data_IF_537394494605
#
_entry.id   IF_537394494605
#
_cell.length_a   1.000
_cell.length_b   1.000
_cell.length_c   1.000
_cell.angle_alpha   90.00
_cell.angle_beta   90.00
_cell.angle_gamma   90.00
#
_symmetry.space_group_name_H-M   'P 1'
#
loop_
_entity.id
_entity.type
_entity.pdbx_description
1 polymer ?
#
# COMPACT_ATOMS: atom_id res chain seq x y z
N UNK A 1 9.06 -10.92 -18.72
CA UNK A 1 8.71 -9.62 -18.38
C UNK A 1 7.94 -9.80 -17.90
N UNK A 2 7.46 -9.14 -16.07
CA UNK A 2 5.94 -9.04 -15.10
C UNK A 2 5.06 -8.64 -15.98
N UNK A 3 5.10 -6.85 -16.60
CA UNK A 3 3.99 -6.09 -17.08
C UNK A 3 4.89 -4.43 -16.88
N UNK A 4 4.02 -3.48 -17.46
CA UNK A 4 4.37 -2.29 -17.24
C UNK A 4 2.95 -1.31 -16.92
N UNK A 5 2.95 -0.45 -16.64
CA UNK A 5 2.19 0.08 -16.14
C UNK A 5 2.47 1.76 -14.91
N UNK A 6 1.41 1.84 -13.86
CA UNK A 6 1.38 2.65 -12.89
C UNK A 6 1.23 2.47 -11.52
N UNK A 7 0.56 4.02 -10.89
CA UNK A 7 0.24 4.03 -9.39
C UNK A 7 -1.39 4.39 -9.17
N UNK A 8 -2.21 3.53 -8.72
CA UNK A 8 -3.45 4.12 -8.44
C UNK A 8 -3.27 4.89 -7.18
N UNK A 9 -2.76 5.80 -7.00
CA UNK A 9 -2.55 7.08 -5.94
C UNK A 9 -3.89 7.57 -5.69
N UNK A 10 -4.25 8.18 -4.59
CA UNK A 10 -5.77 8.99 -4.08
C UNK A 10 -5.70 10.42 -5.28
N UNK A 11 -4.67 11.03 -5.08
CA UNK A 11 -4.62 12.03 -6.57
C UNK A 11 -4.36 11.62 -8.11
N UNK A 12 -4.53 10.58 -8.07
CA UNK A 12 -4.87 9.62 -9.62
C UNK A 12 -6.11 9.32 -9.78
N UNK A 13 -6.91 8.88 -8.80
CA UNK A 13 -8.06 8.90 -8.77
C UNK A 13 -9.15 10.03 -8.62
N UNK A 14 -8.54 10.83 -7.55
CA UNK A 14 -9.65 12.60 -7.36
C UNK A 14 -8.96 13.16 -8.30
N UNK A 15 -7.75 13.53 -9.28
CA UNK A 15 -7.49 14.01 -10.86
C UNK A 15 -9.20 13.05 -12.07
N UNK A 16 -9.10 11.89 -11.88
CA UNK A 16 -9.78 11.63 -12.97
C UNK A 16 -11.00 11.77 -12.71
N UNK A 17 -11.55 11.46 -11.61
CA UNK A 17 -12.84 12.12 -11.13
C UNK A 17 -13.53 13.52 -11.27
N UNK A 18 -12.52 14.71 -11.27
CA UNK A 18 -12.34 15.61 -11.67
C UNK A 18 -12.84 15.93 -13.14
N UNK A 19 -12.28 15.25 -14.03
CA UNK A 19 -12.85 15.12 -15.24
C UNK A 19 -14.12 14.89 -15.86
N UNK A 20 -14.95 15.54 -17.01
CA UNK A 20 -16.23 15.08 -16.89
C UNK A 20 -16.50 13.70 -17.69
N UNK A 21 -17.14 12.99 -17.55
CA UNK A 21 -17.26 11.27 -17.78
C UNK A 21 -16.72 11.29 -19.67
N UNK A 22 -17.14 11.94 -20.27
CA UNK A 22 -16.09 11.33 -21.42
C UNK A 22 -14.91 11.64 -21.30
N UNK A 23 -14.11 12.92 -21.17
CA UNK A 23 -12.54 12.95 -20.91
C UNK A 23 -11.90 11.45 -19.94
N UNK A 24 -13.03 11.06 -18.62
CA UNK A 24 -12.24 9.81 -17.74
C UNK A 24 -12.08 8.74 -18.50
N UNK A 25 -13.31 8.07 -19.36
CA UNK A 25 -13.07 6.94 -20.32
C UNK A 25 -12.66 7.31 -20.90
N UNK A 26 -11.71 8.63 -21.99
CA UNK A 26 -10.71 8.58 -22.53
C UNK A 26 -9.18 8.07 -22.14
N UNK A 27 -9.52 9.17 -20.71
CA UNK A 27 -8.23 8.81 -20.17
C UNK A 27 -7.83 6.89 -19.96
N UNK A 28 -8.94 6.53 -19.01
CA UNK A 28 -9.00 5.30 -19.07
C UNK A 28 -8.48 4.52 -20.16
N UNK A 29 -9.22 4.59 -21.38
CA UNK A 29 -8.94 4.38 -22.77
C UNK A 29 -7.23 3.21 -23.11
N UNK A 30 -6.48 5.59 -23.12
CA UNK A 30 -5.82 5.54 -23.75
C UNK A 30 -4.52 4.52 -22.77
N UNK A 31 -4.75 4.20 -21.15
CA UNK A 31 -3.96 3.38 -20.46
C UNK A 31 -4.05 2.19 -20.41
N UNK A 32 -5.42 1.50 -20.25
CA UNK A 32 -5.78 0.02 -20.00
C UNK A 32 -6.63 -0.55 -21.51
N UNK A 33 -7.28 0.38 -22.56
CA UNK A 33 -7.96 -0.81 -23.51
C UNK A 33 -6.98 -1.19 -24.69
N UNK A 34 -7.17 -1.61 -25.44
CA UNK A 34 -6.60 -2.59 -26.73
C UNK A 34 -6.02 -1.43 -27.36
N UNK A 35 -6.57 -0.58 -27.78
CA UNK A 35 -5.96 0.67 -28.69
C UNK A 35 -4.96 1.86 -28.10
N UNK A 36 -4.97 1.81 -26.61
CA UNK A 36 -4.20 2.27 -25.72
C UNK A 36 -2.87 1.77 -25.37
N UNK A 37 -2.18 1.98 -24.20
CA UNK A 37 -0.52 1.69 -23.71
C UNK A 37 -1.27 0.33 -23.59
N UNK A 38 -2.04 -0.13 -23.23
CA UNK A 38 -2.31 -2.09 -22.69
C UNK A 38 -1.21 -2.19 -21.15
N UNK A 39 -1.67 -1.17 -20.12
CA UNK A 39 -1.02 -1.28 -18.79
C UNK A 39 -1.44 -2.81 -18.34
N UNK A 40 -0.82 -3.08 -17.88
CA UNK A 40 -1.35 -5.15 -17.00
C UNK A 40 -0.46 -4.96 -16.04
N UNK A 41 0.34 -3.94 -15.12
CA UNK A 41 0.75 -3.70 -13.81
C UNK A 41 0.53 -2.90 -13.11
N UNK A 42 -0.33 -2.54 -11.83
CA UNK A 42 -0.03 -1.35 -11.47
C UNK A 42 0.47 -1.70 -9.61
N UNK A 43 0.63 -0.85 -9.20
CA UNK A 43 0.77 -0.29 -7.91
C UNK A 43 -0.25 0.37 -6.75
N UNK A 44 -0.78 -0.16 -6.00
CA UNK A 44 -1.71 0.69 -5.05
C UNK A 44 -0.93 0.64 -3.46
N UNK A 45 -1.69 2.49 -3.13
CA UNK A 45 -1.00 2.39 -1.59
C UNK A 45 -1.66 1.87 -0.74
N UNK A 46 -1.43 1.30 0.36
CA UNK A 46 -1.87 1.05 1.70
C UNK A 46 -1.95 1.99 2.50
N UNK A 47 -3.07 2.97 2.90
CA UNK A 47 -3.23 3.90 3.40
C UNK A 47 -2.75 5.17 3.15
N UNK A 48 -2.70 6.34 3.55
CA UNK A 48 -2.22 7.55 2.51
C UNK A 48 -0.63 7.63 1.87
N UNK A 49 -0.44 8.80 1.36
CA UNK A 49 0.98 8.80 0.87
C UNK A 49 1.02 10.39 0.78
N UNK A 50 2.41 10.71 0.30
CA UNK A 50 3.05 12.18 0.00
C UNK A 50 1.40 12.55 -1.43
N UNK A 51 0.82 11.63 -2.00
CA UNK A 51 0.22 11.85 -2.66
C UNK A 51 -1.46 11.68 -2.53
N UNK A 52 -1.95 11.69 -1.04
CA UNK A 52 -3.19 12.19 -0.66
C UNK A 52 -3.67 13.61 -0.06
N UNK A 53 -4.85 14.12 -0.05
CA UNK A 53 -4.82 15.08 0.18
C UNK A 53 -5.07 15.63 1.66
N UNK A 54 -4.50 14.11 2.49
CA UNK A 54 -4.75 14.23 4.02
C UNK A 54 -3.82 12.71 4.49
N UNK A 55 -3.54 12.84 5.65
CA UNK A 55 -3.06 11.58 6.17
C UNK A 55 -3.91 10.65 6.69
N UNK A 56 -4.04 9.62 6.82
CA UNK A 56 -4.68 8.82 7.23
C UNK A 56 -4.80 6.85 7.04
N UNK A 57 -4.77 6.26 8.01
CA UNK A 57 -4.86 4.56 7.86
C UNK A 57 -6.08 3.97 7.91
N UNK A 58 -6.27 2.82 7.44
CA UNK A 58 -6.90 2.09 7.70
C UNK A 58 -7.77 1.85 9.40
N UNK A 59 -6.91 1.86 10.36
CA UNK A 59 -7.42 1.97 11.68
C UNK A 59 -6.71 2.48 12.77
N UNK A 60 -7.47 3.80 13.02
CA UNK A 60 -7.07 5.14 13.55
C UNK A 60 -7.07 4.77 14.90
N UNK A 61 -7.88 3.67 15.32
CA UNK A 61 -8.19 3.81 16.98
C UNK A 61 -7.59 3.02 17.82
N UNK A 62 -6.79 3.60 18.60
CA UNK A 62 -5.71 3.31 19.46
C UNK A 62 -5.75 1.82 20.11
N UNK A 63 -4.37 1.24 20.43
CA UNK A 63 -4.51 -0.24 20.96
C UNK A 63 -5.70 -1.40 20.50
N UNK A 64 -5.90 -1.14 19.17
CA UNK A 64 -7.25 -2.13 18.12
C UNK A 64 -6.26 -3.04 17.84
N UNK A 65 -5.06 -3.55 18.53
CA UNK A 65 -4.71 -4.95 18.19
C UNK A 65 -5.29 -5.90 17.24
N UNK A 66 -6.16 -5.89 17.60
CA UNK A 66 -7.81 -7.08 16.79
C UNK A 66 -8.28 -6.78 15.42
N UNK A 67 -7.55 -5.04 14.88
CA UNK A 67 -8.37 -4.75 13.66
C UNK A 67 -9.85 -5.00 13.70
N UNK A 68 -10.45 -4.40 14.81
CA UNK A 68 -11.86 -4.20 14.83
C UNK A 68 -12.55 -2.93 13.89
N UNK A 69 -12.08 -1.94 14.36
CA UNK A 69 -11.98 -1.13 13.33
C UNK A 69 -11.36 -0.49 12.26
N UNK A 70 -10.53 -1.76 11.88
CA UNK A 70 -10.30 -1.27 9.99
C UNK A 70 -11.24 -1.25 9.06
N UNK A 71 -10.88 -0.20 8.28
CA UNK A 71 -11.92 0.20 7.21
C UNK A 71 -10.99 0.83 5.96
N UNK A 72 -11.41 0.50 4.80
CA UNK A 72 -10.64 1.39 3.50
C UNK A 72 -12.17 2.19 2.97
N UNK A 73 -12.92 2.93 3.87
CA UNK A 73 -13.85 3.90 3.65
C UNK A 73 -12.53 5.24 2.72
N UNK A 74 -11.65 5.25 3.36
CA UNK A 74 -10.99 6.39 2.94
C UNK A 74 -10.81 6.27 1.40
N UNK A 75 -10.98 5.36 0.82
CA UNK A 75 -10.01 4.53 -0.63
C UNK A 75 -11.61 4.35 -1.23
N UNK A 76 -12.99 5.14 -1.05
CA UNK A 76 -13.68 4.58 -1.37
C UNK A 76 -14.49 6.37 -1.72
N UNK A 77 -15.54 6.31 -2.48
CA UNK A 77 -16.24 7.63 -3.04
C UNK A 77 -16.77 8.14 -0.99
N UNK A 78 -17.00 9.89 -0.91
CA UNK A 78 -16.55 10.55 -1.65
C UNK A 78 -15.20 10.72 -1.71
N UNK A 79 -14.46 10.19 -1.01
CA UNK A 79 -12.71 10.81 -0.83
C UNK A 79 -11.51 10.31 -1.87
N UNK A 80 -11.21 9.41 -2.08
CA UNK A 80 -10.28 9.43 -3.08
C UNK A 80 -11.02 8.87 -4.36
N UNK A 81 -12.05 8.12 -4.42
CA UNK A 81 -12.81 7.00 -5.33
C UNK A 81 -11.60 6.06 -6.00
N UNK A 82 -10.71 5.74 -5.14
CA UNK A 82 -9.51 4.50 -5.49
C UNK A 82 -9.76 3.37 -5.98
N UNK A 83 -10.99 2.79 -5.15
CA UNK A 83 -11.46 1.21 -5.31
C UNK A 83 -12.38 1.53 -6.78
N UNK A 84 -12.92 2.19 -6.81
CA UNK A 84 -13.79 2.82 -8.06
C UNK A 84 -13.04 2.67 -9.72
N UNK A 85 -12.24 3.68 -9.38
CA UNK A 85 -11.21 3.65 -10.32
C UNK A 85 -10.27 1.91 -11.17
N UNK A 86 -10.09 1.62 -9.59
CA UNK A 86 -9.07 0.14 -10.04
C UNK A 86 -10.10 -1.11 -10.40
N UNK A 87 -11.14 -1.17 -10.26
CA UNK A 87 -12.46 -1.76 -11.05
C UNK A 87 -12.60 -1.51 -12.31
N UNK A 88 -12.39 -0.01 -12.71
CA UNK A 88 -12.94 0.34 -14.08
C UNK A 88 -11.78 -0.54 -14.64
N UNK A 89 -10.08 -0.09 -14.30
CA UNK A 89 -9.48 -0.32 -15.03
C UNK A 89 -9.40 -2.16 -15.18
N UNK A 90 -10.04 -2.53 -13.85
CA UNK A 90 -9.73 -4.38 -14.16
C UNK A 90 -10.85 -4.71 -14.98
N UNK A 91 -11.74 -4.08 -15.31
CA UNK A 91 -13.22 -4.11 -16.60
C UNK A 91 -12.59 -4.14 -17.77
N UNK A 92 -11.37 -3.39 -17.73
CA UNK A 92 -11.06 -3.61 -19.21
C UNK A 92 -9.69 -4.10 -19.87
N UNK A 93 -8.73 -4.82 -18.51
CA UNK A 93 -7.82 -5.45 -18.85
C UNK A 93 -7.25 -6.05 -17.70
N UNK A 94 -6.26 -7.39 -18.27
CA UNK A 94 -5.87 -8.03 -16.57
C UNK A 94 -4.69 -7.46 -16.26
N UNK A 95 -5.28 -7.29 -14.36
CA UNK A 95 -4.06 -6.54 -14.28
C UNK A 95 -3.46 -7.16 -13.16
N UNK A 96 -1.76 -7.58 -13.19
CA UNK A 96 -1.25 -7.68 -11.76
C UNK A 96 -0.92 -6.68 -10.74
N UNK A 97 -1.84 -6.68 -9.55
CA UNK A 97 -1.57 -5.23 -8.73
C UNK A 97 -0.52 -6.13 -7.63
N UNK A 98 0.38 -4.78 -7.52
CA UNK A 98 1.03 -5.08 -5.98
C UNK A 98 0.36 -3.17 -5.28
N UNK A 99 0.73 -4.39 -3.38
CA UNK A 99 0.40 -2.97 -2.95
C UNK A 99 1.67 -3.04 -2.03
N UNK A 100 1.76 -1.31 -1.70
CA UNK A 100 2.84 -0.81 -0.44
C UNK A 100 2.57 0.01 -0.08
N UNK A 101 3.03 -0.16 1.84
CA UNK A 101 2.46 0.81 2.47
C UNK A 101 3.24 1.84 2.89
N UNK A 102 2.97 3.04 3.12
CA UNK A 102 3.70 4.74 3.63
C UNK A 102 4.11 4.41 5.18
N UNK A 103 3.31 4.29 5.73
CA UNK A 103 3.31 4.37 7.52
C UNK A 103 1.78 3.34 7.95
N UNK A 104 2.10 2.61 9.56
CA UNK A 104 1.46 2.15 10.09
C UNK A 104 0.27 3.14 10.95
N UNK A 105 -0.69 2.92 11.83
CA UNK A 105 -1.30 3.53 12.10
C UNK A 105 -0.39 4.09 13.55
N UNK A 106 -0.54 5.29 13.32
CA UNK A 106 0.34 6.50 14.66
C UNK A 106 0.48 5.56 16.12
N UNK A 107 -0.84 4.91 16.95
CA UNK A 107 -0.40 4.47 17.92
C UNK A 107 0.34 3.21 18.08
N UNK A 108 0.96 2.48 16.71
CA UNK A 108 1.70 1.66 16.83
C UNK A 108 3.18 2.21 16.84
N UNK A 109 3.25 3.44 16.08
CA UNK A 109 4.65 4.21 16.21
C UNK A 109 5.42 4.78 17.65
N UNK A 110 6.68 4.67 18.10
CA UNK A 110 7.78 5.18 18.52
C UNK A 110 7.69 7.13 18.77
N UNK A 111 6.20 7.56 18.89
CA UNK A 111 6.58 8.67 18.84
C UNK A 111 4.70 9.58 18.89
N UNK A 112 4.49 10.24 18.27
CA UNK A 112 3.18 11.26 17.70
C UNK A 112 3.52 11.33 16.15
N UNK A 113 4.21 11.01 15.42
CA UNK A 113 4.32 10.76 14.16
C UNK A 113 4.12 9.97 13.29
N UNK A 114 3.95 9.97 12.19
CA UNK A 114 3.83 9.23 11.25
C UNK A 114 5.07 8.92 10.17
N UNK A 115 5.76 10.42 10.18
CA UNK A 115 6.96 10.83 9.32
C UNK A 115 8.01 10.43 9.90
N UNK A 116 9.01 9.44 9.39
CA UNK A 116 10.46 9.00 9.59
C UNK A 116 10.05 8.41 10.41
N UNK A 117 8.80 7.61 10.86
CA UNK A 117 8.64 6.77 12.16
C UNK A 117 9.22 5.42 12.23
N UNK A 118 8.76 4.58 13.46
CA UNK A 118 9.79 3.30 13.76
C UNK A 118 8.58 2.81 14.75
N UNK A 119 8.26 1.30 14.27
CA UNK A 119 7.38 0.96 15.09
C UNK A 119 7.48 0.34 16.86
N UNK A 120 7.04 0.22 17.36
CA UNK A 120 7.22 0.06 19.04
C UNK A 120 7.51 -1.29 19.08
N UNK A 121 8.46 -1.42 19.99
CA UNK A 121 8.72 -2.53 20.21
C UNK A 121 9.93 -3.77 18.91
N UNK A 122 10.04 -4.68 18.83
CA UNK A 122 10.46 -5.39 18.02
C UNK A 122 9.99 -6.53 17.15
N UNK A 123 10.38 -6.99 15.85
CA UNK A 123 9.39 -8.39 15.37
C UNK A 123 9.97 -9.17 16.08
N UNK A 124 8.21 -9.94 16.09
CA UNK A 124 7.81 -11.29 16.94
C UNK A 124 7.24 -10.72 18.18
N UNK A 125 6.88 -9.40 18.25
CA UNK A 125 6.46 -8.38 19.17
C UNK A 125 5.11 -8.02 18.93
N UNK A 126 3.75 -7.51 19.69
CA UNK A 126 2.60 -7.77 19.78
C UNK A 126 2.15 -6.03 18.47
N UNK A 127 3.38 -5.29 18.66
CA UNK A 127 2.62 -4.17 17.69
C UNK A 127 3.43 -4.84 16.00
N UNK A 128 4.21 -5.26 16.12
CA UNK A 128 4.81 -6.12 14.98
C UNK A 128 3.77 -6.97 14.31
N UNK A 129 3.38 -8.02 14.88
CA UNK A 129 1.83 -8.71 15.03
C UNK A 129 0.52 -8.06 14.18
N UNK A 130 0.81 -6.82 14.93
CA UNK A 130 -0.52 -6.32 14.54
C UNK A 130 -0.12 -5.54 13.26
N UNK A 131 1.21 -4.84 12.96
CA UNK A 131 1.04 -4.30 11.36
C UNK A 131 0.91 -5.61 10.19
N UNK A 132 1.56 -6.79 11.03
CA UNK A 132 1.47 -7.81 9.55
C UNK A 132 -0.69 -7.97 9.86
N UNK A 133 -1.05 -7.66 10.89
CA UNK A 133 -2.27 -8.50 10.45
C UNK A 133 -3.31 -7.00 10.02
N UNK A 134 -2.45 -6.03 10.22
CA UNK A 134 -2.92 -4.91 9.39
C UNK A 134 -3.02 -4.95 7.98
N UNK A 135 -1.74 -5.28 7.21
CA UNK A 135 -1.70 -5.58 5.78
C UNK A 135 -2.79 -7.05 5.70
N UNK A 136 -2.71 -8.02 5.84
CA UNK A 136 -3.93 -9.01 5.65
C UNK A 136 -4.93 -8.56 6.02
N UNK A 137 -5.77 -7.57 6.63
CA UNK A 137 -6.75 -7.14 6.66
C UNK A 137 -7.08 -6.05 5.39
N UNK A 138 -5.87 -5.65 4.62
CA UNK A 138 -5.86 -4.89 3.26
C UNK A 138 -6.70 -5.70 2.22
N UNK A 139 -6.03 -6.92 2.25
CA UNK A 139 -5.88 -7.55 1.28
C UNK A 139 -7.84 -8.09 1.15
N UNK A 140 -8.13 -8.68 2.81
CA UNK A 140 -8.94 -9.04 3.38
C UNK A 140 -10.64 -8.03 2.66
N UNK A 141 -10.02 -6.65 2.93
CA UNK A 141 -10.84 -5.80 2.46
C UNK A 141 -10.99 -5.43 0.67
N UNK A 142 -9.95 -5.46 0.02
CA UNK A 142 -9.80 -5.09 -1.14
C UNK A 142 -10.60 -6.41 -1.87
N UNK A 143 -10.43 -7.83 -1.19
CA UNK A 143 -11.14 -9.05 -2.12
C UNK A 143 -12.75 -8.94 -2.02
N UNK A 144 -12.99 -8.12 -0.93
CA UNK A 144 -14.66 -8.00 -1.02
C UNK A 144 -14.99 -6.97 -1.79
N UNK A 145 -14.14 -6.38 -2.68
CA UNK A 145 -14.45 -5.27 -3.44
C UNK A 145 -14.26 -5.54 -5.06
N UNK A 146 -13.37 -6.98 -4.74
CA UNK A 146 -13.32 -7.80 -6.22
C UNK A 146 -12.13 -7.90 -6.90
N UNK A 147 -11.47 -6.83 -5.73
CA UNK A 147 -9.86 -6.78 -5.78
C UNK A 147 -9.12 -7.74 -5.42
N UNK A 148 -8.35 -8.44 -6.44
CA UNK A 148 -7.40 -9.66 -6.18
C UNK A 148 -5.53 -8.67 -6.12
N UNK A 149 -4.95 -9.24 -5.29
CA UNK A 149 -3.12 -9.11 -5.49
C UNK A 149 -2.51 -10.00 -5.96
N UNK A 150 -1.70 -9.43 -7.00
CA UNK A 150 -0.11 -10.64 -7.36
C UNK A 150 0.50 -10.05 -6.12
N UNK A 151 1.18 -9.41 -5.59
CA UNK A 151 1.99 -9.25 -4.38
C UNK A 151 1.94 -7.89 -3.45
N UNK A 152 2.88 -8.18 -2.87
CA UNK A 152 2.88 -6.67 -1.85
C UNK A 152 4.35 -6.63 -1.61
N UNK A 153 4.92 -5.07 -1.49
CA UNK A 153 6.28 -5.19 -0.60
C UNK A 153 6.11 -4.79 0.57
N UNK A 154 6.88 -5.14 1.42
CA UNK A 154 6.87 -5.37 3.04
C UNK A 154 7.19 -3.62 3.51
N UNK A 155 7.60 -2.61 2.71
CA UNK A 155 7.26 -1.50 3.15
C UNK A 155 7.55 0.13 2.03
N UNK A 156 6.90 1.07 1.70
CA UNK A 156 7.54 1.43 0.89
C UNK A 156 8.94 2.13 1.31
N UNK A 157 9.80 2.18 1.02
CA UNK A 157 11.26 3.26 1.14
C UNK A 157 11.60 3.46 2.53
N UNK A 158 11.54 1.86 3.36
CA UNK A 158 12.23 1.94 4.65
C UNK A 158 13.38 1.97 5.07
N UNK A 159 14.23 2.37 3.98
CA UNK A 159 15.55 3.24 4.51
C UNK A 159 15.57 4.64 4.98
N UNK A 160 16.47 5.15 5.59
CA UNK A 160 16.33 6.59 6.16
C UNK A 160 17.19 7.26 4.87
N UNK A 161 17.32 8.01 4.42
CA UNK A 161 18.19 9.36 3.66
C UNK A 161 19.12 9.32 4.49
N UNK A 162 20.32 9.60 3.93
CA UNK A 162 21.34 10.15 4.89
C UNK A 162 21.16 12.08 4.87
N UNK A 163 20.29 12.68 3.81
CA UNK A 163 20.79 14.22 3.98
C UNK A 163 18.96 14.57 3.54
N UNK A 164 17.93 13.62 3.40
CA UNK A 164 16.97 14.43 3.38
C UNK A 164 16.09 14.42 4.58
N UNK A 165 14.80 14.84 5.22
CA UNK A 165 14.36 14.71 5.59
C UNK A 165 12.92 14.69 5.30
N UNK A 166 11.98 13.49 5.65
CA UNK A 166 11.13 13.40 5.27
C UNK A 166 10.09 14.00 5.43
N UNK A 167 9.01 14.56 4.58
CA UNK A 167 7.73 15.29 4.92
C UNK A 167 6.97 14.71 4.94
N UNK A 168 6.22 13.30 4.74
CA UNK A 168 5.53 12.59 4.35
C UNK A 168 5.20 11.04 5.63
N UNK A 169 4.44 10.83 5.44
CA UNK A 169 4.26 9.08 5.79
C UNK A 169 5.35 8.35 5.99
N UNK A 170 5.98 7.86 6.43
CA UNK A 170 7.27 7.17 6.51
C UNK A 170 7.54 5.89 7.38
N UNK A 171 7.55 4.79 7.24
CA UNK A 171 8.06 3.95 7.97
C UNK A 171 9.84 3.60 7.81
N UNK A 172 10.35 3.35 8.94
CA UNK A 172 11.90 3.27 8.54
C UNK A 172 11.98 1.90 9.33
N UNK A 173 12.68 0.70 8.54
CA UNK A 173 13.11 -0.10 9.15
C UNK A 173 14.10 -0.63 8.63
N UNK A 174 15.26 -1.03 9.37
CA UNK A 174 16.56 -1.64 9.19
C UNK A 174 16.24 -2.86 8.02
N UNK A 175 17.74 -3.37 7.63
CA UNK A 175 17.48 -4.73 6.75
C UNK A 175 17.08 -5.63 8.21
N UNK A 176 17.71 -5.83 9.31
CA UNK A 176 17.63 -6.86 10.12
C UNK A 176 15.80 -6.96 10.53
N UNK A 177 15.34 -5.65 10.44
CA UNK A 177 14.22 -5.64 11.17
C UNK A 177 12.89 -5.97 10.40
N UNK A 178 13.45 -5.81 9.06
CA UNK A 178 12.49 -6.19 7.34
C UNK A 178 12.48 -8.04 7.67
N UNK A 179 13.80 -8.25 7.52
CA UNK A 179 14.09 -9.91 7.58
C UNK A 179 13.45 -10.33 8.58
N UNK A 180 13.35 -10.28 9.83
CA UNK A 180 12.82 -10.52 11.50
C UNK A 180 11.47 -10.29 11.04
N UNK A 181 10.82 -9.23 10.30
CA UNK A 181 9.34 -8.90 10.21
C UNK A 181 8.97 -10.42 9.09
N UNK A 182 9.69 -10.16 7.91
CA UNK A 182 8.88 -11.30 7.46
C UNK A 182 9.27 -12.56 8.04
N UNK A 183 10.26 -12.85 8.73
CA UNK A 183 10.38 -14.32 9.45
C UNK A 183 9.68 -14.37 10.73
N UNK A 184 9.14 -13.11 11.28
CA UNK A 184 8.69 -13.69 12.67
C UNK A 184 7.14 -13.28 12.45
N UNK A 185 6.50 -12.60 11.88
CA UNK A 185 5.32 -11.81 11.44
C UNK A 185 4.51 -11.72 10.49
N UNK A 186 5.44 -11.41 9.28
CA UNK A 186 4.20 -10.83 8.26
C UNK A 186 4.18 -12.09 7.32
N UNK A 187 5.63 -13.35 6.98
CA UNK A 187 5.46 -14.60 6.40
C UNK A 187 4.62 -15.38 6.41
N UNK A 188 4.61 -15.96 7.79
CA UNK A 188 3.80 -16.73 8.46
C UNK A 188 2.16 -16.20 8.42
N UNK A 189 2.04 -15.43 8.79
CA UNK A 189 0.73 -14.63 8.60
C UNK A 189 0.29 -14.95 6.96
N UNK A 190 0.82 -14.00 6.12
CA UNK A 190 0.67 -13.82 4.52
C UNK A 190 0.19 -15.68 4.18
N UNK A 191 1.10 -16.24 4.36
CA UNK A 191 1.14 -17.99 3.60
C UNK A 191 -0.09 -18.97 4.36
N UNK A 192 -0.33 -18.01 5.18
CA UNK A 192 -2.10 -18.79 6.01
C UNK A 192 -2.96 -18.07 5.76
N UNK A 193 -2.99 -17.14 5.18
CA UNK A 193 -4.21 -16.48 5.15
C UNK A 193 -4.42 -15.93 3.41
N UNK A 194 -3.16 -15.60 2.84
CA UNK A 194 -3.24 -15.07 1.14
C UNK A 194 -2.12 -15.81 0.42
N UNK A 195 -2.10 -16.79 0.80
CA UNK A 195 -0.99 -17.71 0.18
C UNK A 195 -0.52 -17.75 -1.35
N UNK A 196 -1.79 -16.92 -1.87
CA UNK A 196 -1.49 -16.21 -3.52
C UNK A 196 -0.54 -14.98 -3.77
N UNK A 197 -0.34 -14.44 -2.51
CA UNK A 197 0.57 -13.26 -2.64
C UNK A 197 2.09 -13.02 -2.17
N UNK A 198 2.48 -12.32 -2.95
CA UNK A 198 3.92 -12.49 -2.83
C UNK A 198 4.75 -11.65 -2.16
N UNK A 199 5.92 -11.53 -1.58
CA UNK A 199 6.27 -11.00 -0.41
C UNK A 199 7.62 -10.30 -1.24
N UNK A 200 7.84 -9.24 -1.72
CA UNK A 200 8.96 -8.17 -2.11
C UNK A 200 9.64 -7.77 -1.60
N UNK A 201 10.61 -7.70 -0.80
CA UNK A 201 11.85 -6.93 0.06
C UNK A 201 12.28 -5.53 -0.33
N UNK A 202 12.85 -4.98 0.40
CA UNK A 202 13.22 -3.38 0.19
C UNK A 202 12.67 -2.09 -0.57
N UNK A 203 12.02 -2.41 -2.29
CA UNK A 203 11.21 -1.22 -2.81
C UNK A 203 11.67 0.08 -2.08
N UNK A 204 13.13 0.42 -2.15
CA UNK A 204 13.93 1.37 -1.97
C UNK A 204 14.81 1.20 -3.24
N UNK A 205 15.64 2.94 -2.91
CA UNK A 205 16.61 3.42 -3.73
C UNK A 205 17.50 2.20 -4.21
N UNK A 206 18.18 1.74 -5.22
CA UNK A 206 18.98 0.78 -5.87
C UNK A 206 20.63 1.21 -5.33
N UNK A 207 20.77 2.03 -4.84
CA UNK A 207 22.15 2.23 -3.90
C UNK A 207 22.26 1.62 -2.58
N UNK A 208 21.40 1.31 -2.00
CA UNK A 208 21.06 0.73 -1.13
C UNK A 208 20.96 -1.00 -0.55
N UNK A 209 20.48 -1.11 -1.83
CA UNK A 209 20.47 -2.49 -2.24
C UNK A 209 21.42 -4.00 -1.73
N UNK A 210 22.84 -3.10 -1.39
CA UNK A 210 23.90 -3.64 -1.40
C UNK A 210 23.71 -3.95 0.22
N UNK A 211 23.12 -2.84 1.00
CA UNK A 211 23.37 -2.44 2.48
C UNK A 211 22.19 -3.46 3.01
N UNK A 212 21.20 -4.30 2.19
CA UNK A 212 20.02 -4.81 2.47
C UNK A 212 20.04 -6.21 2.45
#
# INVERSE_FOLDING_TARGET
MLGFGGAFTDAAAINLYKLSPKLQDLAMDQYFSEEGLQYNMARVPIGSTDFSTRTYTYNEKVDDFKMKNFTIASDKAPYSNKIDLIQRALNMTELKLFASSWAPPLWMTRGDSVVDCQIKGKPGEKYWTALALYYSKFFDAYKKEGIDFWAMTVQNEPEKPPLAVSQWETLRLTPEEERDFIKLNLGPLMEKNHPEVKIMANDDQKPGLMDR
#
